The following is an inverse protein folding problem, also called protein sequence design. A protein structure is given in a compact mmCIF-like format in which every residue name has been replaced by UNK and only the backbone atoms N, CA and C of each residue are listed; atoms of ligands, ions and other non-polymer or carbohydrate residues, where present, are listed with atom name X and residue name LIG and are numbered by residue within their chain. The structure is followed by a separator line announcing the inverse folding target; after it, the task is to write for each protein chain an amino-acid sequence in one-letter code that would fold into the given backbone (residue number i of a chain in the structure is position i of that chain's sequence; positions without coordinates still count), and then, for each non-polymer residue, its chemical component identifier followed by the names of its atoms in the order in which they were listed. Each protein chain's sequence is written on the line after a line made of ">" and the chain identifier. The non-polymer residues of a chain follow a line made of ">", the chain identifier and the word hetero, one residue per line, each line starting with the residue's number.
data_IF_308550955519
#
_entry.id   IF_308550955519
#
_cell.length_a   1.000
_cell.length_b   1.000
_cell.length_c   1.000
_cell.angle_alpha   90.00
_cell.angle_beta   90.00
_cell.angle_gamma   90.00
#
_symmetry.space_group_name_H-M   'P 1'
#
loop_
_entity.id
_entity.type
_entity.pdbx_description
1 polymer ?
#
# COMPACT_ATOMS: atom_id res chain seq x y z
N UNK A 1 -3.20 -22.99 -24.40
CA UNK A 1 -2.00 -22.62 -23.76
C UNK A 1 -2.31 -22.03 -22.22
N UNK A 2 -1.96 -22.38 -21.08
CA UNK A 2 -1.96 -21.34 -19.64
C UNK A 2 -1.12 -20.36 -19.80
N UNK A 3 -1.56 -18.87 -19.87
CA UNK A 3 -0.41 -17.57 -19.90
C UNK A 3 -0.01 -17.97 -18.92
N UNK A 4 1.73 -17.63 -18.20
CA UNK A 4 2.54 -17.67 -17.08
C UNK A 4 1.39 -16.45 -16.05
N UNK A 5 1.25 -17.27 -14.99
CA UNK A 5 1.06 -16.21 -13.87
C UNK A 5 2.33 -15.04 -13.98
N UNK A 6 1.80 -13.42 -14.65
CA UNK A 6 2.56 -12.46 -14.64
C UNK A 6 3.34 -12.06 -12.91
N UNK A 7 2.70 -12.62 -11.78
CA UNK A 7 2.90 -12.24 -10.54
C UNK A 7 3.64 -13.48 -10.23
N UNK A 8 4.11 -14.40 -10.35
CA UNK A 8 4.59 -15.23 -10.09
C UNK A 8 6.60 -15.21 -9.70
N UNK A 9 6.67 -13.98 -10.42
CA UNK A 9 8.23 -13.29 -9.94
C UNK A 9 8.11 -13.01 -8.60
N UNK A 10 7.06 -11.93 -8.27
CA UNK A 10 6.84 -11.38 -7.26
C UNK A 10 6.72 -12.50 -6.22
N UNK A 11 6.58 -13.47 -6.00
CA UNK A 11 6.36 -14.61 -4.96
C UNK A 11 7.12 -14.98 -4.55
N UNK A 12 8.55 -15.01 -5.38
CA UNK A 12 9.72 -15.45 -5.08
C UNK A 12 10.84 -14.56 -5.20
N UNK A 13 10.94 -13.10 -5.43
CA UNK A 13 11.60 -11.93 -5.21
C UNK A 13 12.16 -11.82 -3.79
N UNK A 14 12.97 -11.73 -3.37
CA UNK A 14 13.13 -11.26 -1.97
C UNK A 14 12.31 -10.08 -1.84
N UNK A 15 11.81 -10.05 -0.27
CA UNK A 15 10.83 -9.10 0.54
C UNK A 15 11.67 -8.05 0.62
N UNK A 16 12.87 -7.87 1.00
CA UNK A 16 13.38 -6.46 1.03
C UNK A 16 13.76 -5.73 -0.42
N UNK A 17 13.43 -6.31 -1.17
CA UNK A 17 13.81 -5.73 -2.69
C UNK A 17 12.26 -5.04 -3.05
N UNK A 18 11.50 -6.17 -2.90
CA UNK A 18 9.93 -5.63 -3.20
C UNK A 18 9.93 -4.17 -2.18
N UNK A 19 9.95 -4.36 -0.56
CA UNK A 19 9.32 -3.58 0.46
C UNK A 19 10.56 -2.11 -0.11
N UNK A 20 12.04 -2.08 -0.60
CA UNK A 20 12.66 -1.41 -1.13
C UNK A 20 11.88 -0.41 -2.27
N UNK A 21 11.16 -0.52 -3.27
CA UNK A 21 10.54 -0.63 -4.55
C UNK A 21 9.23 0.26 -3.64
N UNK A 22 8.35 -0.34 -2.69
CA UNK A 22 7.36 0.34 -1.90
C UNK A 22 7.72 1.37 -1.17
N UNK A 23 8.82 1.68 -0.71
CA UNK A 23 9.12 2.60 0.02
C UNK A 23 9.86 4.24 -0.56
N UNK A 24 10.47 3.36 -1.71
CA UNK A 24 10.70 4.13 -2.81
C UNK A 24 9.34 5.48 -3.60
N UNK A 25 8.43 4.83 -3.66
CA UNK A 25 6.89 4.97 -4.26
C UNK A 25 6.53 6.05 -3.66
N UNK A 26 6.83 5.75 -1.64
CA UNK A 26 6.27 6.65 -0.79
C UNK A 26 7.51 8.05 -1.04
N UNK A 27 8.33 8.33 -1.12
CA UNK A 27 9.58 9.26 -1.20
C UNK A 27 8.88 10.81 -1.00
N UNK A 28 8.13 11.17 -2.17
CA UNK A 28 7.23 12.21 -2.23
C UNK A 28 6.30 12.39 -1.40
N UNK A 29 5.13 11.42 -1.34
CA UNK A 29 4.25 11.46 -0.18
C UNK A 29 5.06 11.81 1.56
N UNK A 30 6.05 11.01 1.66
CA UNK A 30 6.81 11.42 2.89
C UNK A 30 7.23 12.71 3.04
N UNK A 31 7.68 13.10 2.09
CA UNK A 31 8.30 14.51 1.73
C UNK A 31 7.26 15.56 2.57
N UNK A 32 5.78 15.61 2.25
CA UNK A 32 4.62 16.13 2.56
C UNK A 32 4.12 16.21 3.97
N UNK A 33 4.64 14.90 4.57
CA UNK A 33 4.92 14.70 5.85
C UNK A 33 5.59 15.15 6.77
N UNK A 34 7.04 15.73 6.05
CA UNK A 34 8.36 16.51 6.71
C UNK A 34 9.01 15.38 6.97
N UNK A 35 8.49 14.14 5.72
CA UNK A 35 10.14 13.22 6.09
C UNK A 35 11.02 13.18 4.81
N UNK A 36 12.04 13.26 5.11
CA UNK A 36 12.51 12.87 3.90
C UNK A 36 13.11 11.22 3.90
N UNK A 37 13.29 10.66 2.76
CA UNK A 37 13.40 9.30 2.64
C UNK A 37 14.48 8.81 1.65
N UNK A 38 15.76 8.69 1.61
CA UNK A 38 16.83 8.21 0.44
C UNK A 38 16.95 6.82 0.04
N UNK A 39 16.95 6.53 -1.26
CA UNK A 39 17.25 5.54 -1.35
C UNK A 39 17.74 4.38 -0.83
N UNK A 40 18.62 4.65 0.45
CA UNK A 40 20.00 3.74 1.11
C UNK A 40 19.14 3.63 2.29
N UNK A 41 18.52 4.70 2.77
CA UNK A 41 17.54 4.68 3.64
C UNK A 41 16.46 3.90 3.79
N UNK A 42 15.65 3.81 2.25
CA UNK A 42 14.65 2.82 2.20
C UNK A 42 15.12 1.51 1.91
N UNK A 43 16.05 1.20 1.32
CA UNK A 43 16.80 -0.50 1.92
C UNK A 43 17.20 -0.51 2.60
N UNK A 44 17.62 0.68 3.52
CA UNK A 44 18.16 0.00 5.24
C UNK A 44 17.00 -0.51 6.15
N UNK A 45 15.88 0.66 5.77
CA UNK A 45 14.37 -0.28 6.54
C UNK A 45 14.07 -1.35 6.10
N UNK A 46 13.81 -1.72 4.76
CA UNK A 46 13.45 -2.95 3.92
C UNK A 46 14.27 -4.04 5.11
N UNK A 47 15.73 -4.37 4.65
CA UNK A 47 16.24 -4.99 5.04
C UNK A 47 16.75 -5.29 6.77
N UNK A 48 15.88 -4.20 7.43
CA UNK A 48 15.89 -4.29 8.73
C UNK A 48 14.54 -5.31 8.71
N UNK A 49 13.40 -4.95 8.10
CA UNK A 49 12.18 -5.49 7.77
C UNK A 49 12.32 -7.28 7.95
N UNK A 50 13.17 -7.40 7.16
CA UNK A 50 13.48 -8.60 6.34
C UNK A 50 14.05 -9.33 7.18
N UNK A 51 14.99 -8.29 8.15
CA UNK A 51 16.17 -9.71 8.85
C UNK A 51 15.07 -9.23 10.31
N UNK A 52 13.89 -9.19 10.24
CA UNK A 52 13.23 -8.71 11.62
C UNK A 52 13.57 -8.19 12.74
N UNK A 53 14.28 -7.67 12.43
CA UNK A 53 15.64 -6.70 13.32
C UNK A 53 14.21 -5.09 14.03
N UNK A 54 15.08 -5.07 15.17
CA UNK A 54 13.99 -4.18 15.95
C UNK A 54 13.89 -2.06 15.03
N UNK A 55 13.31 -2.07 14.85
CA UNK A 55 12.80 -0.88 14.18
C UNK A 55 13.87 0.24 14.91
N UNK A 56 14.63 0.86 13.59
CA UNK A 56 15.29 2.77 13.89
C UNK A 56 13.77 3.33 14.33
N UNK A 57 14.73 4.41 15.09
CA UNK A 57 13.75 5.70 14.68
C UNK A 57 13.01 6.40 13.56
N UNK A 58 13.84 6.25 12.38
CA UNK A 58 13.74 6.30 11.44
C UNK A 58 12.81 5.75 10.52
N UNK A 59 12.77 4.18 11.09
CA UNK A 59 11.38 3.15 10.54
C UNK A 59 9.68 3.84 10.81
N UNK A 60 10.13 3.94 12.78
CA UNK A 60 8.88 4.58 13.31
C UNK A 60 8.60 5.61 12.79
N UNK A 61 9.37 6.96 12.31
CA UNK A 61 8.92 7.87 11.93
C UNK A 61 7.82 7.94 10.62
N UNK A 62 8.68 7.05 9.44
CA UNK A 62 8.23 6.43 8.42
C UNK A 62 7.02 5.66 8.73
N UNK A 63 7.04 4.47 9.71
CA UNK A 63 5.76 3.81 10.01
C UNK A 63 4.61 5.08 9.93
N UNK A 64 4.92 5.85 11.21
CA UNK A 64 3.74 6.83 11.63
C UNK A 64 3.61 7.55 10.20
N UNK A 65 3.93 8.22 9.66
CA UNK A 65 3.77 9.05 8.38
C UNK A 65 3.29 8.26 7.61
N UNK A 66 2.98 7.15 7.19
CA UNK A 66 2.30 6.19 6.17
C UNK A 66 1.10 5.97 6.69
N UNK A 67 0.69 5.76 8.07
CA UNK A 67 -0.40 5.70 9.12
C UNK A 67 -1.31 6.93 8.99
N UNK A 68 -0.71 8.49 8.65
CA UNK A 68 -1.30 9.70 8.20
C UNK A 68 -2.05 9.45 6.95
N UNK A 69 -0.90 8.86 5.96
CA UNK A 69 -1.28 9.20 4.45
C UNK A 69 -2.40 7.96 4.75
N UNK A 70 -2.27 6.76 4.70
CA UNK A 70 -3.60 5.54 4.64
C UNK A 70 -4.46 6.49 5.08
N UNK A 71 -4.97 7.18 6.38
CA UNK A 71 -6.04 7.88 6.81
C UNK A 71 -6.05 8.96 6.17
N UNK A 72 -5.52 9.86 5.48
CA UNK A 72 -5.91 10.78 4.59
C UNK A 72 -6.51 10.55 3.07
N UNK A 73 -6.08 8.85 2.85
CA UNK A 73 -6.81 8.35 1.50
C UNK A 73 -7.77 7.47 1.26
N UNK A 74 -7.98 7.31 2.78
CA UNK A 74 -9.33 6.48 3.22
C UNK A 74 -10.17 8.03 3.64
N UNK A 75 -10.12 8.71 3.55
CA UNK A 75 -10.62 10.49 4.07
C UNK A 75 -11.24 10.64 2.48
N UNK A 76 -10.44 10.16 1.72
CA UNK A 76 -11.15 10.57 0.03
C UNK A 76 -12.05 9.58 -0.56
N UNK A 77 -11.76 8.40 -0.20
CA UNK A 77 -12.59 7.43 -0.58
C UNK A 77 -14.16 7.70 0.00
N UNK A 78 -14.12 7.88 1.76
CA UNK A 78 -15.34 7.94 2.32
C UNK A 78 -16.15 9.50 2.02
N UNK A 79 -15.43 10.74 1.65
CA UNK A 79 -15.97 11.62 0.40
C UNK A 79 -16.82 11.30 -0.27
N UNK A 80 -16.81 10.50 -0.85
CA UNK A 80 -17.70 9.73 -1.98
C UNK A 80 -18.54 8.26 -1.37
N UNK A 81 -18.76 8.32 0.07
CA UNK A 81 -19.58 6.89 0.77
C UNK A 81 -18.68 5.44 0.54
N UNK A 82 -17.43 5.46 0.16
CA UNK A 82 -17.00 4.45 -0.15
C UNK A 82 -15.72 3.93 1.06
N UNK A 83 -15.74 2.57 1.42
CA UNK A 83 -14.60 1.98 1.82
C UNK A 83 -13.70 1.51 0.93
N UNK A 84 -12.48 1.23 1.43
CA UNK A 84 -11.56 0.55 0.35
C UNK A 84 -11.77 -0.38 -0.18
N UNK A 85 -12.35 -1.38 0.55
CA UNK A 85 -12.92 -2.45 0.37
C UNK A 85 -13.83 -2.57 -0.66
N UNK A 86 -15.00 -1.33 -0.84
CA UNK A 86 -15.66 -0.88 -1.76
C UNK A 86 -15.12 -0.49 -2.60
N UNK A 87 -14.68 0.35 -3.11
CA UNK A 87 -13.68 1.20 -3.78
C UNK A 87 -13.03 0.28 -4.66
N UNK A 88 -12.56 -0.87 -4.45
CA UNK A 88 -11.79 -1.97 -5.10
C UNK A 88 -12.42 -1.68 -6.64
N UNK A 89 -14.15 -2.67 -6.13
CA UNK A 89 -14.91 -2.68 -6.80
C UNK A 89 -15.96 -1.82 -7.44
N UNK A 90 -16.06 -0.68 -7.35
CA UNK A 90 -16.65 0.45 -7.66
C UNK A 90 -16.12 0.82 -8.69
N UNK A 91 -17.04 1.34 -10.00
CA UNK A 91 -16.83 1.67 -11.16
C UNK A 91 -17.35 3.13 -11.05
N UNK A 92 -16.14 3.83 -11.88
CA UNK A 92 -16.41 5.40 -12.12
C UNK A 92 -17.97 6.14 -12.25
N UNK A 93 -19.03 4.85 -12.33
CA UNK A 93 -20.38 5.53 -12.39
C UNK A 93 -20.88 5.56 -11.49
N UNK A 94 -20.09 5.08 -10.32
CA UNK A 94 -20.98 5.11 -8.93
C UNK A 94 -20.49 6.48 -8.31
N UNK A 95 -19.38 7.05 -8.69
CA UNK A 95 -18.82 8.33 -8.42
C UNK A 95 -19.63 9.20 -8.40
N UNK A 96 -20.30 9.97 -8.23
CA UNK A 96 -20.95 11.05 -8.41
C UNK A 96 -20.06 12.44 -8.79
N UNK A 97 -20.50 13.41 -9.41
CA UNK A 97 -19.73 14.61 -9.14
C UNK A 97 -19.11 14.85 -10.57
N UNK A 98 -19.22 14.67 -11.09
CA UNK A 98 -18.71 14.71 -12.65
C UNK A 98 -19.66 15.04 -13.75
N UNK A 99 -19.34 15.72 -14.35
CA UNK A 99 -20.23 16.26 -15.42
C UNK A 99 -19.43 16.47 -17.28
N UNK A 100 -18.13 16.68 -16.76
CA UNK A 100 -17.31 16.32 -18.16
C UNK A 100 -16.26 15.47 -18.20
N UNK A 101 -15.48 15.25 -18.97
CA UNK A 101 -14.16 14.05 -19.05
C UNK A 101 -13.29 14.34 -18.07
N UNK A 102 -13.11 15.61 -18.00
CA UNK A 102 -11.68 16.31 -17.01
C UNK A 102 -12.50 16.25 -15.73
N UNK A 103 -13.65 16.26 -15.08
CA UNK A 103 -13.78 15.62 -13.97
C UNK A 103 -13.95 14.55 -13.63
N UNK A 104 -14.37 13.44 -14.21
CA UNK A 104 -14.06 12.01 -14.42
C UNK A 104 -12.57 11.68 -14.00
N UNK A 105 -11.65 12.33 -15.24
CA UNK A 105 -10.22 12.25 -14.92
C UNK A 105 -9.71 12.05 -13.85
N UNK A 106 -9.98 13.54 -12.95
CA UNK A 106 -9.70 14.24 -11.86
C UNK A 106 -10.09 13.19 -10.49
N UNK A 107 -11.17 12.72 -10.61
CA UNK A 107 -12.09 12.03 -9.63
C UNK A 107 -11.82 10.60 -10.12
N UNK A 108 -10.94 9.90 -11.28
CA UNK A 108 -10.56 8.37 -11.28
C UNK A 108 -9.17 8.87 -10.97
N UNK A 109 -8.81 9.16 -10.83
CA UNK A 109 -7.13 9.56 -10.43
C UNK A 109 -7.10 9.92 -8.88
N UNK A 110 -7.80 10.60 -8.33
CA UNK A 110 -7.98 10.68 -6.59
C UNK A 110 -8.23 9.77 -6.41
N UNK A 111 -9.01 8.61 -6.99
CA UNK A 111 -9.60 7.38 -6.16
C UNK A 111 -8.42 6.29 -6.79
N UNK A 112 -7.95 6.40 -7.87
CA UNK A 112 -6.57 5.48 -7.90
C UNK A 112 -5.35 5.57 -7.08
N UNK A 113 -4.89 6.79 -6.89
CA UNK A 113 -4.15 7.25 -5.88
C UNK A 113 -4.47 7.15 -4.55
N UNK A 114 -5.63 7.15 -4.35
CA UNK A 114 -6.12 7.06 -2.64
C UNK A 114 -5.67 5.41 -2.57
N UNK A 115 -6.41 4.64 -3.28
CA UNK A 115 -6.25 2.70 -3.20
C UNK A 115 -4.84 2.52 -2.95
N UNK A 116 -4.15 3.25 -4.26
CA UNK A 116 -2.57 2.78 -4.27
C UNK A 116 -1.94 2.78 -2.97
N UNK A 117 -2.40 4.21 -2.27
CA UNK A 117 -1.78 4.84 -1.28
C UNK A 117 -2.25 3.88 0.40
N UNK A 118 -2.93 3.16 0.00
CA UNK A 118 -3.81 2.34 1.26
C UNK A 118 -3.28 1.15 0.94
N UNK A 119 -3.13 0.50 -0.28
CA UNK A 119 -2.95 -0.81 -0.40
C UNK A 119 -1.23 -0.99 -0.57
N UNK A 120 -0.52 -0.27 -0.68
CA UNK A 120 0.80 -0.20 -0.43
C UNK A 120 1.54 0.55 1.35
N UNK A 121 0.60 1.57 1.30
CA UNK A 121 0.85 1.67 2.74
C UNK A 121 0.50 0.52 4.09
N UNK A 122 -0.92 -0.07 3.78
CA UNK A 122 -0.86 -0.90 4.79
C UNK A 122 0.11 -2.18 4.63
N UNK A 123 0.25 -2.55 3.72
CA UNK A 123 1.55 -3.55 3.58
C UNK A 123 2.51 -2.90 4.04
N UNK A 124 3.24 -1.86 3.72
CA UNK A 124 4.45 -1.19 4.39
C UNK A 124 4.02 -0.98 6.16
N UNK A 125 2.90 -0.56 6.36
CA UNK A 125 2.92 -0.47 7.94
C UNK A 125 2.73 -1.87 8.92
N UNK A 126 2.00 -2.90 8.35
CA UNK A 126 2.29 -4.08 8.48
C UNK A 126 3.26 -4.73 8.84
N UNK A 127 4.32 -4.72 7.64
CA UNK A 127 5.67 -4.80 7.47
C UNK A 127 6.54 -4.39 8.43
N UNK A 128 6.06 -3.14 9.05
CA UNK A 128 6.95 -2.44 10.66
C UNK A 128 6.21 -2.83 11.47
N UNK A 129 5.79 -3.39 11.76
CA UNK A 129 5.11 -4.45 12.72
C UNK A 129 3.82 -3.46 13.63
N UNK A 130 2.98 -2.71 12.76
CA UNK A 130 1.89 -2.40 12.61
C UNK A 130 0.31 -2.60 12.00
N UNK A 131 -0.23 -3.71 12.81
CA UNK A 131 -1.17 -4.76 12.54
C UNK A 131 -2.95 -3.78 12.11
N UNK A 132 -2.77 -2.69 12.48
CA UNK A 132 -3.71 -1.63 12.49
C UNK A 132 -4.99 -1.77 11.05
N UNK A 133 -4.21 -2.10 9.80
CA UNK A 133 -4.36 -1.56 8.50
C UNK A 133 -4.34 -3.22 8.01
N UNK A 134 -4.51 -4.40 8.51
CA UNK A 134 -4.50 -5.46 8.27
C UNK A 134 -5.83 -6.32 7.20
N UNK A 135 -6.69 -5.53 7.58
CA UNK A 135 -7.85 -5.61 7.05
C UNK A 135 -7.71 -5.31 5.45
N UNK A 136 -7.11 -4.48 5.13
CA UNK A 136 -6.81 -3.65 4.09
C UNK A 136 -6.30 -4.98 3.30
N UNK A 137 -5.26 -5.44 3.47
CA UNK A 137 -4.54 -6.04 3.19
C UNK A 137 -5.56 -7.66 3.32
N UNK A 138 -6.48 -7.49 3.68
CA UNK A 138 -7.57 -9.28 3.77
C UNK A 138 -8.67 -8.67 2.68
N UNK A 139 -8.93 -7.47 2.46
CA UNK A 139 -9.81 -7.30 1.27
C UNK A 139 -8.93 -7.39 -0.25
N UNK A 140 -7.68 -7.20 -0.08
CA UNK A 140 -7.00 -7.43 -1.25
C UNK A 140 -6.98 -9.18 -1.58
N UNK A 141 -6.69 -9.49 -0.88
CA UNK A 141 -6.51 -11.06 -1.15
C UNK A 141 -7.47 -11.58 -1.27
N UNK A 142 -8.45 -11.35 -0.80
CA UNK A 142 -10.04 -11.78 -0.92
C UNK A 142 -10.57 -11.46 -2.15
N UNK A 143 -10.39 -10.24 -2.96
CA UNK A 143 -11.17 -9.86 -4.24
C UNK A 143 -10.14 -11.01 -5.34
N UNK A 144 -9.05 -11.75 -4.39
CA UNK A 144 -8.58 -13.29 -5.83
C UNK A 144 -7.76 -12.77 -6.90
N UNK A 145 -7.50 -11.12 -7.35
CA UNK A 145 -6.67 -10.85 -8.20
C UNK A 145 -5.53 -11.41 -8.45
N UNK A 146 -4.90 -11.47 -9.76
CA UNK A 146 -3.64 -11.91 -9.59
C UNK A 146 -3.11 -10.77 -9.90
N UNK A 147 -3.15 -9.72 -8.73
CA UNK A 147 -1.72 -8.24 -9.27
C UNK A 147 -0.90 -8.62 -8.33
N UNK A 148 0.12 -7.17 -7.99
CA UNK A 148 0.80 -6.99 -7.31
C UNK A 148 0.93 -7.11 -5.62
N UNK A 149 -0.21 -6.17 -5.47
CA UNK A 149 -0.45 -5.37 -4.85
C UNK A 149 -1.30 -7.14 -3.50
N UNK A 150 -2.07 -8.14 -4.57
CA UNK A 150 -2.17 -8.87 -3.51
C UNK A 150 -0.76 -10.21 -3.06
N UNK A 151 -0.29 -10.10 -4.17
CA UNK A 151 1.78 -10.92 -3.44
C UNK A 151 1.95 -10.22 -2.46
N UNK A 152 1.71 -8.94 -2.43
CA UNK A 152 2.84 -8.31 -1.57
C UNK A 152 1.76 -8.71 0.03
N UNK A 153 0.40 -8.28 -0.31
CA UNK A 153 -0.21 -8.62 0.83
C UNK A 153 0.15 -9.77 1.78
N UNK A 154 -0.13 -11.03 0.85
CA UNK A 154 0.16 -12.56 1.46
C UNK A 154 1.42 -12.74 2.01
N UNK A 155 2.39 -12.12 1.36
CA UNK A 155 4.21 -12.02 2.01
C UNK A 155 4.05 -11.21 3.10
N UNK A 156 3.35 -10.28 3.47
CA UNK A 156 3.66 -9.25 4.48
C UNK A 156 2.64 -9.98 5.28
N UNK A 157 1.73 -10.24 5.07
CA UNK A 157 0.90 -11.23 6.01
C UNK A 157 1.11 -12.47 6.97
N UNK A 158 2.04 -13.36 5.87
CA UNK A 158 2.83 -14.22 5.78
C UNK A 158 4.17 -13.83 7.05
N UNK A 159 4.68 -12.80 7.06
CA UNK A 159 5.82 -12.22 7.49
C UNK A 159 5.22 -11.80 9.49
N UNK A 160 4.29 -11.37 9.16
CA UNK A 160 3.45 -10.84 10.44
C UNK A 160 2.80 -11.88 11.22
N UNK A 161 2.17 -13.12 10.75
CA UNK A 161 1.76 -14.18 11.65
C UNK A 161 3.06 -14.74 12.25
N UNK A 162 4.36 -14.80 12.05
CA UNK A 162 5.13 -15.44 13.07
C UNK A 162 6.19 -14.15 13.59
N UNK A 163 5.45 -13.14 14.00
CA UNK A 163 6.41 -12.01 14.93
C UNK A 163 5.16 -12.09 16.14
N UNK A 164 3.91 -13.02 16.13
CA UNK A 164 3.17 -12.65 17.23
C UNK A 164 3.28 -14.22 17.83
#
# INVERSE_FOLDING_TARGET
>A
MMRPDPTAVYRQAPLAELLTILLRQFKRPLLSQGITLSDAEAAAIAEQIDARAPLSEKAIAVRDALIKLIIESEGVLAAWGLTFAQSLDADMSDIPGWESTADFLELANAKANAELRISTGAALVTALGDGRFRHHLGALIQRAQPDLDTVIAERVLALDNHQQ
#
